data_IF_500746659553
#
_entry.id   IF_500746659553
#
_cell.length_a   1.000
_cell.length_b   1.000
_cell.length_c   1.000
_cell.angle_alpha   90.00
_cell.angle_beta   90.00
_cell.angle_gamma   90.00
#
_symmetry.space_group_name_H-M   'P 1'
#
loop_
_entity.id
_entity.type
_entity.pdbx_description
1 polymer ?
#
# COMPACT_ATOMS: atom_id res chain seq x y z
N UNK A 1 27.19 2.25 21.65
CA UNK A 1 28.04 1.01 20.64
C UNK A 1 27.40 0.96 19.51
N UNK A 2 26.84 0.68 18.48
CA UNK A 2 25.95 0.28 17.54
C UNK A 2 26.29 -1.12 16.89
N UNK A 3 25.29 -2.14 17.11
CA UNK A 3 25.66 -3.45 16.78
C UNK A 3 25.53 -3.88 15.63
N UNK A 4 26.73 -4.82 15.34
CA UNK A 4 27.05 -5.47 14.04
C UNK A 4 25.68 -5.72 13.39
N UNK A 5 24.34 -5.71 13.68
CA UNK A 5 22.97 -5.63 13.01
C UNK A 5 22.48 -4.56 12.38
N UNK A 6 22.75 -3.59 13.38
CA UNK A 6 22.59 -2.30 13.00
C UNK A 6 23.12 -1.64 12.01
N UNK A 7 24.59 -1.73 12.07
CA UNK A 7 25.12 -1.14 10.87
C UNK A 7 24.87 -2.04 9.45
N UNK A 8 25.07 -3.38 9.50
CA UNK A 8 24.30 -3.74 8.42
C UNK A 8 23.06 -3.63 7.79
N UNK A 9 22.15 -3.48 8.48
CA UNK A 9 20.61 -2.57 8.28
C UNK A 9 20.65 -1.31 7.80
N UNK A 10 21.43 -0.45 8.21
CA UNK A 10 21.98 0.80 7.74
C UNK A 10 22.87 0.52 6.55
N UNK A 11 23.59 0.04 6.63
CA UNK A 11 24.39 -0.48 5.36
C UNK A 11 23.59 -0.87 4.01
N UNK A 12 22.46 -1.16 3.96
CA UNK A 12 21.44 -2.07 3.45
C UNK A 12 20.11 -0.73 2.80
N UNK A 13 20.03 0.16 4.02
CA UNK A 13 19.17 1.53 3.68
C UNK A 13 19.89 2.46 2.52
N UNK A 14 21.69 2.45 2.59
CA UNK A 14 22.76 2.91 2.53
C UNK A 14 22.30 2.46 0.81
N UNK A 15 22.44 1.40 0.39
CA UNK A 15 22.72 0.55 -0.66
C UNK A 15 21.66 0.69 -1.91
N UNK A 16 20.68 0.50 -0.77
CA UNK A 16 19.46 0.63 -1.61
C UNK A 16 18.95 2.04 -2.14
N UNK A 17 18.82 3.29 -1.20
CA UNK A 17 19.02 4.23 -1.84
C UNK A 17 20.31 4.98 -2.73
N UNK A 18 21.70 4.27 -2.83
CA UNK A 18 22.29 4.49 -3.41
C UNK A 18 21.81 3.72 -5.07
N UNK A 19 21.41 2.29 -4.86
CA UNK A 19 20.86 2.15 -6.15
C UNK A 19 19.46 2.52 -6.90
N UNK A 20 18.60 3.32 -5.75
CA UNK A 20 17.69 3.38 -6.43
C UNK A 20 18.00 4.51 -6.88
N UNK A 21 18.89 6.15 -6.42
CA UNK A 21 19.81 6.96 -7.20
C UNK A 21 20.79 6.75 -8.55
N UNK A 22 20.72 5.46 -8.49
CA UNK A 22 21.65 5.11 -9.73
C UNK A 22 20.83 4.43 -10.72
N UNK A 23 19.39 3.78 -10.58
CA UNK A 23 18.89 3.83 -11.25
C UNK A 23 17.85 4.64 -12.07
N UNK A 24 18.14 5.60 -11.13
CA UNK A 24 17.38 7.00 -11.63
C UNK A 24 18.10 7.71 -12.55
N UNK A 25 19.57 8.03 -12.61
CA UNK A 25 20.51 8.26 -13.29
C UNK A 25 20.72 7.74 -14.43
N UNK A 26 20.45 6.44 -14.74
CA UNK A 26 19.82 5.89 -15.35
C UNK A 26 18.75 5.53 -16.75
N UNK A 27 17.35 5.95 -16.29
CA UNK A 27 16.56 6.00 -16.64
C UNK A 27 15.86 7.67 -17.37
N UNK A 28 16.95 8.80 -16.70
CA UNK A 28 16.93 9.81 -17.14
C UNK A 28 18.13 9.98 -18.23
N UNK A 29 19.33 9.65 -18.35
CA UNK A 29 19.96 9.40 -19.23
C UNK A 29 19.51 8.39 -20.16
N UNK A 30 18.27 7.65 -20.10
CA UNK A 30 17.54 7.02 -21.52
C UNK A 30 16.53 7.48 -22.02
N UNK A 31 15.64 8.10 -21.11
CA UNK A 31 14.73 9.20 -21.63
C UNK A 31 15.01 10.40 -22.37
N UNK A 32 16.45 11.06 -21.98
CA UNK A 32 16.83 11.64 -23.13
C UNK A 32 17.05 11.51 -24.09
N UNK A 33 17.32 9.85 -24.43
CA UNK A 33 18.22 9.21 -25.84
C UNK A 33 17.21 9.26 -26.31
N UNK A 34 16.07 8.57 -26.02
CA UNK A 34 14.76 8.18 -26.63
C UNK A 34 14.15 9.39 -27.15
N UNK A 35 13.75 10.59 -26.62
CA UNK A 35 13.39 11.77 -26.71
C UNK A 35 14.08 12.13 -28.01
N UNK A 36 15.07 11.73 -28.38
CA UNK A 36 15.99 12.23 -29.45
C UNK A 36 15.64 11.29 -31.14
N UNK A 37 15.11 10.37 -30.65
CA UNK A 37 15.28 9.18 -31.69
C UNK A 37 13.64 8.89 -32.03
N UNK A 38 12.40 9.55 -32.50
CA UNK A 38 11.42 9.45 -33.47
C UNK A 38 11.65 9.03 -34.50
N UNK A 39 12.39 8.24 -35.30
CA UNK A 39 11.80 7.93 -36.31
C UNK A 39 12.11 6.53 -36.99
N UNK A 40 10.94 6.05 -37.36
CA UNK A 40 11.12 4.48 -38.36
C UNK A 40 11.68 3.37 -37.20
N UNK A 41 10.12 2.58 -37.14
CA UNK A 41 10.34 0.88 -37.38
C UNK A 41 11.00 -0.19 -36.38
N UNK A 42 9.66 -0.84 -35.86
CA UNK A 42 9.65 -2.56 -35.28
C UNK A 42 10.50 -3.18 -35.32
N UNK A 43 10.79 -3.52 -34.27
CA UNK A 43 10.45 -4.69 -34.02
C UNK A 43 10.34 -6.05 -31.95
N UNK A 44 9.63 -6.87 -32.38
CA UNK A 44 9.53 -7.09 -31.11
C UNK A 44 10.71 -8.13 -30.54
N UNK A 45 10.93 -7.87 -29.68
CA UNK A 45 12.21 -8.62 -28.69
C UNK A 45 12.02 -7.88 -26.91
N UNK A 46 11.62 -8.85 -25.87
CA UNK A 46 11.85 -8.37 -24.29
C UNK A 46 12.01 -7.23 -24.09
N UNK A 47 11.17 -6.46 -23.19
CA UNK A 47 11.62 -5.84 -22.11
C UNK A 47 10.38 -5.79 -21.09
N UNK A 48 9.76 -6.29 -20.02
CA UNK A 48 9.32 -6.35 -19.21
C UNK A 48 9.04 -4.88 -18.40
N UNK A 49 7.99 -4.27 -18.85
CA UNK A 49 8.09 -2.11 -18.53
C UNK A 49 7.25 -3.23 -17.50
N UNK A 50 8.21 -2.51 -16.27
CA UNK A 50 7.71 -2.43 -14.87
C UNK A 50 6.29 -1.68 -14.71
N UNK A 51 6.01 -1.58 -15.36
CA UNK A 51 5.02 -0.92 -14.94
C UNK A 51 3.21 -1.44 -14.51
N UNK A 52 2.95 -1.10 -13.47
CA UNK A 52 1.92 -1.36 -12.97
C UNK A 52 0.52 -0.86 -14.31
N UNK A 53 0.52 -2.00 -15.04
CA UNK A 53 -0.73 -2.28 -16.18
C UNK A 53 -2.70 -2.24 -15.83
N UNK A 54 -2.99 -1.20 -15.18
CA UNK A 54 -4.43 -1.47 -14.97
C UNK A 54 -5.35 -1.57 -16.08
N UNK A 55 -5.63 -3.08 -16.70
CA UNK A 55 -6.53 -3.60 -17.41
C UNK A 55 -8.15 -3.37 -17.68
N UNK A 56 -8.64 -2.89 -18.60
CA UNK A 56 -9.34 -2.62 -18.93
C UNK A 56 -10.71 -3.48 -18.64
N UNK A 57 -11.73 -2.67 -17.86
CA UNK A 57 -12.93 -2.97 -17.28
C UNK A 57 -13.80 -3.53 -17.96
N UNK A 58 -13.53 -4.30 -19.14
CA UNK A 58 -14.37 -5.24 -19.84
C UNK A 58 -14.72 -6.56 -19.47
N UNK A 59 -14.94 -7.30 -18.48
CA UNK A 59 -15.40 -8.48 -18.97
C UNK A 59 -16.46 -8.78 -18.72
N UNK A 60 -17.06 -9.46 -18.95
CA UNK A 60 -18.76 -9.07 -18.91
C UNK A 60 -19.29 -9.86 -17.70
N UNK A 61 -20.59 -9.38 -17.36
CA UNK A 61 -21.33 -9.74 -16.44
C UNK A 61 -22.53 -10.53 -17.46
N UNK A 62 -22.69 -11.79 -17.14
CA UNK A 62 -23.50 -12.92 -17.63
C UNK A 62 -24.49 -13.39 -17.03
N UNK A 63 -25.97 -12.86 -16.60
CA UNK A 63 -27.24 -13.37 -15.72
C UNK A 63 -26.86 -13.76 -14.98
N UNK A 64 -27.85 -13.50 -13.83
CA UNK A 64 -28.55 -14.16 -12.91
C UNK A 64 -28.22 -15.17 -12.30
N UNK A 65 -27.42 -14.91 -10.78
CA UNK A 65 -27.00 -15.89 -9.60
C UNK A 65 -25.04 -16.18 -10.06
N UNK A 66 -24.29 -15.04 -10.04
CA UNK A 66 -23.27 -15.09 -10.67
C UNK A 66 -22.50 -14.63 -9.24
N UNK A 67 -21.30 -15.26 -8.66
CA UNK A 67 -20.16 -15.20 -7.76
C UNK A 67 -19.15 -14.34 -8.79
N UNK A 68 -18.90 -12.58 -8.91
CA UNK A 68 -18.06 -12.18 -9.70
C UNK A 68 -16.54 -12.77 -9.23
N UNK A 69 -15.60 -13.18 -9.93
CA UNK A 69 -14.48 -13.92 -9.29
C UNK A 69 -13.19 -12.60 -9.48
N UNK A 70 -12.36 -12.88 -8.84
CA UNK A 70 -11.91 -11.24 -8.16
C UNK A 70 -10.29 -11.32 -8.28
N UNK A 71 -10.42 -11.29 -9.76
CA UNK A 71 -8.70 -10.74 -9.96
C UNK A 71 -8.15 -9.29 -9.90
N UNK A 72 -8.52 -8.72 -9.74
CA UNK A 72 -8.89 -7.19 -9.70
C UNK A 72 -9.18 -6.63 -8.27
N UNK A 73 -10.37 -7.40 -7.51
CA UNK A 73 -10.93 -6.64 -6.49
C UNK A 73 -9.79 -5.43 -5.26
N UNK A 74 -8.60 -5.80 -5.21
CA UNK A 74 -7.91 -4.81 -4.74
C UNK A 74 -7.19 -3.55 -5.15
N UNK A 75 -7.27 -4.07 -7.04
CA UNK A 75 -6.77 -2.91 -7.51
C UNK A 75 -8.26 -1.89 -7.52
N UNK A 76 -9.18 -2.51 -7.97
CA UNK A 76 -10.69 -1.65 -8.20
C UNK A 76 -10.80 -1.19 -6.20
N UNK A 77 -10.80 -2.24 -5.40
CA UNK A 77 -10.87 -0.86 -3.93
C UNK A 77 -10.22 0.36 -4.18
N UNK A 78 -8.39 0.10 -4.39
CA UNK A 78 -7.47 1.33 -4.49
C UNK A 78 -7.86 2.14 -5.52
N UNK A 79 -8.53 2.16 -6.62
CA UNK A 79 -8.51 2.93 -7.69
C UNK A 79 -10.15 3.45 -7.44
N UNK A 80 -11.10 3.04 -6.67
CA UNK A 80 -11.97 4.12 -5.58
C UNK A 80 -11.93 4.70 -4.43
N UNK A 81 -10.66 4.29 -3.90
CA UNK A 81 -10.79 4.66 -2.61
C UNK A 81 -9.31 6.21 -2.84
N UNK A 82 -8.41 5.79 -4.04
CA UNK A 82 -7.62 6.81 -4.36
C UNK A 82 -8.71 8.28 -5.16
N UNK A 83 -9.48 7.85 -5.80
CA UNK A 83 -10.37 8.81 -6.58
C UNK A 83 -11.21 9.67 -5.52
N UNK A 84 -11.87 8.82 -4.52
CA UNK A 84 -12.60 9.57 -3.48
C UNK A 84 -11.35 10.10 -2.53
N UNK A 85 -9.81 9.99 -1.97
CA UNK A 85 -9.13 10.85 -1.67
C UNK A 85 -8.69 12.05 -2.46
N UNK A 86 -8.94 12.07 -3.34
CA UNK A 86 -8.49 12.78 -4.35
C UNK A 86 -6.71 12.59 -4.90
N UNK A 87 -6.37 11.13 -4.84
CA UNK A 87 -5.30 10.49 -5.24
C UNK A 87 -5.37 10.18 -7.05
N UNK A 88 -4.22 10.95 -7.68
CA UNK A 88 -4.46 10.52 -8.89
C UNK A 88 -3.62 9.19 -9.57
N UNK A 89 -4.41 8.44 -10.15
CA UNK A 89 -3.57 7.25 -10.88
C UNK A 89 -2.07 6.93 -10.93
N UNK A 90 -2.22 8.13 -11.40
CA UNK A 90 -0.40 8.33 -11.90
C UNK A 90 0.45 8.35 -10.86
N UNK A 91 0.01 8.84 -10.02
CA UNK A 91 0.31 9.01 -8.34
C UNK A 91 1.44 7.69 -8.00
N UNK A 92 -0.56 6.75 -8.25
CA UNK A 92 -0.11 5.23 -7.60
C UNK A 92 0.66 4.37 -8.00
N UNK A 93 0.34 4.46 -9.25
CA UNK A 93 1.21 3.67 -10.55
C UNK A 93 2.77 4.33 -10.73
N UNK A 94 3.06 5.49 -10.17
CA UNK A 94 4.41 5.87 -10.15
C UNK A 94 5.25 5.38 -8.58
N UNK A 95 6.04 4.32 -9.09
CA UNK A 95 6.68 3.53 -8.05
C UNK A 95 8.05 4.43 -7.13
N UNK A 96 7.96 5.71 -7.11
CA UNK A 96 8.73 6.42 -7.17
C UNK A 96 8.00 7.90 -6.22
N UNK A 97 6.21 7.06 -6.25
CA UNK A 97 5.74 8.93 -5.46
C UNK A 97 6.11 8.50 -4.18
N UNK A 98 5.51 9.31 -3.32
CA UNK A 98 5.44 9.41 -1.80
C UNK A 98 4.42 10.62 -1.34
N UNK A 99 3.50 9.77 -0.38
CA UNK A 99 2.42 10.46 0.34
C UNK A 99 2.76 11.75 0.79
N UNK A 100 2.25 12.71 0.40
CA UNK A 100 1.74 14.22 0.92
C UNK A 100 0.91 14.30 2.05
N UNK A 101 0.40 13.04 2.65
CA UNK A 101 -0.89 12.88 3.65
C UNK A 101 -0.82 13.99 4.63
N UNK A 102 0.52 13.88 5.28
CA UNK A 102 1.12 14.95 5.74
C UNK A 102 0.71 16.36 6.23
N UNK A 103 1.49 16.47 5.02
CA UNK A 103 1.22 18.22 4.06
C UNK A 103 -0.28 19.06 3.93
N UNK A 104 -1.31 17.80 3.59
CA UNK A 104 -2.58 17.65 3.12
C UNK A 104 -2.85 17.48 4.46
N UNK A 105 -3.07 17.25 5.73
CA UNK A 105 -3.62 16.76 7.09
C UNK A 105 -3.52 18.18 7.53
N UNK A 106 -2.31 18.78 7.75
CA UNK A 106 -1.85 20.04 8.35
C UNK A 106 -2.76 21.14 8.42
N UNK A 107 -3.22 20.86 7.08
CA UNK A 107 -4.21 21.72 6.33
C UNK A 107 -6.01 21.20 6.84
N UNK A 108 -5.77 20.26 7.08
CA UNK A 108 -7.06 19.45 7.21
C UNK A 108 -8.32 20.31 8.19
N UNK A 109 -9.23 20.36 7.65
CA UNK A 109 -10.14 21.15 9.09
C UNK A 109 -10.79 19.53 10.62
N UNK A 110 -10.22 18.36 9.54
CA UNK A 110 -10.88 17.24 10.63
C UNK A 110 -8.83 16.94 11.51
N UNK A 111 -8.09 17.56 11.51
CA UNK A 111 -6.99 17.79 11.95
C UNK A 111 -6.80 16.48 13.46
N UNK A 112 -7.75 17.45 14.49
CA UNK A 112 -7.88 17.07 15.73
C UNK A 112 -8.64 15.53 16.12
N UNK A 113 -8.85 15.15 14.84
CA UNK A 113 -9.97 13.52 14.99
C UNK A 113 -8.68 12.72 14.46
N UNK A 114 -7.19 13.14 14.72
CA UNK A 114 -6.35 11.97 14.62
C UNK A 114 -6.90 11.28 16.08
N UNK A 115 -7.14 9.76 15.68
CA UNK A 115 -6.92 8.84 17.06
C UNK A 115 -5.47 8.82 17.57
N UNK A 116 -5.55 9.80 18.15
CA UNK A 116 -3.91 9.46 19.40
C UNK A 116 -4.42 8.29 20.28
N UNK A 117 -3.56 7.05 19.30
CA UNK A 117 -3.42 6.05 20.20
C UNK A 117 -1.69 6.20 21.05
N UNK A 118 -2.06 7.13 22.28
CA UNK A 118 -1.28 7.41 23.03
C UNK A 118 -0.24 6.06 23.37
N UNK A 119 -0.36 5.08 22.94
CA UNK A 119 -0.36 3.72 23.72
C UNK A 119 1.21 3.02 22.42
N UNK A 120 1.16 3.35 21.44
CA UNK A 120 2.09 2.43 20.14
C UNK A 120 3.12 3.54 19.53
N UNK A 121 4.02 4.30 20.38
CA UNK A 121 4.99 4.62 20.11
C UNK A 121 5.67 4.45 21.42
N UNK A 122 6.54 3.31 21.51
CA UNK A 122 7.28 3.23 22.58
C UNK A 122 8.23 4.22 22.45
N UNK A 123 8.87 4.64 23.92
CA UNK A 123 9.54 5.93 23.78
C UNK A 123 10.87 5.77 23.72
N UNK A 124 11.20 4.87 22.67
CA UNK A 124 12.68 4.76 22.28
C UNK A 124 12.96 4.02 21.19
N UNK A 125 11.46 4.10 19.78
CA UNK A 125 12.11 4.04 18.82
C UNK A 125 12.58 5.70 18.41
N UNK A 126 13.87 5.91 17.84
CA UNK A 126 14.52 6.31 17.53
C UNK A 126 14.30 7.09 15.32
N UNK A 127 12.93 7.70 15.68
CA UNK A 127 12.70 7.78 14.37
C UNK A 127 13.61 8.54 13.78
N UNK A 128 14.69 8.51 13.00
CA UNK A 128 15.52 9.55 12.47
C UNK A 128 14.47 10.18 11.49
N UNK A 129 14.11 11.48 12.08
CA UNK A 129 13.47 12.09 11.29
C UNK A 129 14.48 12.52 9.94
N UNK A 130 13.87 11.54 8.98
CA UNK A 130 14.49 12.32 7.81
C UNK A 130 14.28 13.76 7.59
N UNK A 131 14.56 14.55 8.37
CA UNK A 131 14.80 16.13 7.54
C UNK A 131 15.31 16.41 6.25
N UNK A 132 15.24 15.65 5.59
CA UNK A 132 15.56 16.15 4.07
C UNK A 132 14.96 16.43 3.07
N UNK A 133 14.43 18.28 3.22
CA UNK A 133 14.63 19.09 2.52
C UNK A 133 15.10 17.98 1.29
N UNK A 134 13.56 17.70 0.19
CA UNK A 134 14.26 17.32 -0.76
C UNK A 134 13.10 18.27 -1.82
N UNK A 135 13.56 18.19 -2.83
CA UNK A 135 13.49 19.87 -3.98
C UNK A 135 12.07 19.39 -4.31
N UNK A 136 11.72 20.09 -4.90
CA UNK A 136 9.74 20.35 -5.11
C UNK A 136 9.37 19.98 -6.49
N UNK A 137 10.89 19.67 -7.27
CA UNK A 137 10.68 19.20 -8.89
C UNK A 137 10.28 17.70 -9.04
N UNK A 138 10.45 16.72 -8.33
CA UNK A 138 10.77 15.50 -8.65
C UNK A 138 9.47 14.77 -7.95
N UNK A 139 8.53 15.06 -7.60
CA UNK A 139 7.24 14.58 -7.36
C UNK A 139 5.89 15.08 -7.56
N UNK A 140 5.20 14.48 -7.71
CA UNK A 140 3.51 14.31 -8.52
C UNK A 140 3.08 15.02 -6.82
N UNK A 141 3.33 15.48 -6.58
CA UNK A 141 2.50 16.21 -5.14
C UNK A 141 1.20 15.94 -5.30
N UNK A 142 0.40 15.09 -4.64
CA UNK A 142 -0.53 14.71 -4.11
C UNK A 142 -1.05 16.37 -3.37
N UNK A 143 -1.87 17.31 -4.11
CA UNK A 143 -1.81 18.61 -4.18
C UNK A 143 -3.17 18.99 -2.94
N UNK A 144 -4.42 17.99 -3.26
CA UNK A 144 -5.26 18.37 -3.24
C UNK A 144 -6.14 16.98 -2.45
N UNK A 145 -6.01 16.41 -1.01
CA UNK A 145 -6.55 15.11 -0.26
C UNK A 145 -8.02 15.68 -0.16
N UNK A 146 -9.02 15.35 -0.11
CA UNK A 146 -10.68 15.10 0.24
C UNK A 146 -10.52 13.93 1.42
N UNK A 147 -10.20 14.94 2.42
CA UNK A 147 -10.33 14.19 3.52
C UNK A 147 -11.75 14.41 4.70
N UNK A 148 -12.87 15.32 4.04
CA UNK A 148 -14.03 15.32 3.89
C UNK A 148 -15.20 14.36 3.29
N UNK A 149 -14.22 13.77 2.24
CA UNK A 149 -14.83 12.19 2.08
C UNK A 149 -14.52 10.78 2.37
N UNK A 150 -13.80 10.91 2.88
CA UNK A 150 -13.42 9.77 3.63
C UNK A 150 -13.84 9.36 5.44
N UNK A 151 -14.28 7.99 5.62
CA UNK A 151 -14.79 7.75 7.17
C UNK A 151 -13.66 7.28 7.94
N UNK A 152 -13.96 7.96 8.92
CA UNK A 152 -13.21 8.05 10.74
C UNK A 152 -11.75 6.68 10.42
N UNK A 153 -12.22 5.42 9.87
CA UNK A 153 -11.15 4.51 9.79
C UNK A 153 -10.00 4.65 8.42
N UNK A 154 -10.57 5.48 8.04
CA UNK A 154 -9.27 5.80 7.19
C UNK A 154 -8.80 7.18 7.19
N UNK A 155 -9.33 7.50 8.14
CA UNK A 155 -8.41 9.29 8.51
C UNK A 155 -6.61 8.63 8.58
N UNK A 156 -5.57 9.71 8.68
CA UNK A 156 -4.33 9.38 8.70
C UNK A 156 -4.34 9.08 10.09
N UNK A 157 -2.79 7.78 10.12
CA UNK A 157 -2.20 8.18 11.60
C UNK A 157 -1.25 8.18 11.69
N UNK A 158 -0.92 8.55 13.16
CA UNK A 158 0.74 8.93 13.87
C UNK A 158 1.85 8.58 12.77
N UNK A 159 2.00 7.24 12.57
CA UNK A 159 2.78 6.36 12.02
C UNK A 159 2.58 7.26 9.99
N UNK A 160 1.63 7.44 9.80
CA UNK A 160 1.45 7.80 7.83
C UNK A 160 2.12 9.40 8.50
N UNK A 161 1.88 10.45 9.57
CA UNK A 161 2.44 11.54 9.52
C UNK A 161 3.49 11.80 9.61
N UNK A 162 4.27 10.37 9.67
CA UNK A 162 5.85 10.88 10.35
C UNK A 162 6.75 10.15 9.70
N UNK A 163 6.04 8.65 9.09
CA UNK A 163 7.28 8.11 8.04
C UNK A 163 6.77 8.22 6.42
N UNK A 164 7.73 8.95 5.64
CA UNK A 164 7.69 8.33 4.39
C UNK A 164 6.91 7.08 3.80
N UNK A 165 6.32 7.14 3.43
CA UNK A 165 6.07 6.10 2.48
C UNK A 165 5.50 6.30 1.04
N UNK A 166 4.89 5.32 0.48
CA UNK A 166 3.93 5.09 -1.02
C UNK A 166 2.27 5.76 -0.62
N UNK A 167 1.38 6.54 -1.81
CA UNK A 167 0.54 6.56 -1.20
C UNK A 167 -0.84 5.45 -0.97
N UNK A 168 0.36 4.26 -1.83
CA UNK A 168 -0.83 3.04 -2.22
C UNK A 168 -1.27 2.36 -0.42
N UNK A 169 -0.24 2.60 0.89
CA UNK A 169 -0.45 2.38 1.59
C UNK A 169 -1.81 2.93 2.41
N UNK A 170 -1.93 4.33 1.90
CA UNK A 170 -3.17 5.43 2.72
C UNK A 170 -4.42 5.08 1.88
N UNK A 171 -4.56 4.61 0.97
CA UNK A 171 -5.86 4.27 0.30
C UNK A 171 -6.47 2.59 0.30
N UNK A 172 -5.47 1.65 0.25
CA UNK A 172 -6.15 0.41 0.00
C UNK A 172 -6.41 0.03 1.48
N UNK A 173 -5.67 0.07 2.29
CA UNK A 173 -6.11 -0.48 3.46
C UNK A 173 -6.87 0.03 4.49
N UNK A 174 -8.14 -0.02 4.74
CA UNK A 174 -8.82 0.22 5.68
C UNK A 174 -8.82 0.36 7.24
N UNK A 175 -8.03 -0.70 7.57
CA UNK A 175 -7.59 -0.66 8.81
C UNK A 175 -7.06 0.24 9.36
N UNK A 176 -6.74 1.04 10.36
CA UNK A 176 -5.61 2.31 11.17
C UNK A 176 -4.71 1.18 11.51
N UNK A 177 -4.76 0.48 12.27
CA UNK A 177 -3.85 -0.41 13.08
C UNK A 177 -3.13 -1.21 11.67
N UNK A 178 -3.45 -1.67 10.76
CA UNK A 178 -2.49 -2.72 9.67
C UNK A 178 -1.57 -1.70 8.97
N UNK A 179 -2.92 -0.50 8.61
CA UNK A 179 -1.34 0.51 7.94
C UNK A 179 -0.14 1.23 9.20
N UNK A 180 -1.02 1.77 10.47
CA UNK A 180 0.66 1.84 10.74
C UNK A 180 1.14 0.71 11.27
N UNK A 181 0.88 -0.71 11.66
CA UNK A 181 2.05 -1.82 11.39
C UNK A 181 2.80 -2.07 10.40
N UNK A 182 2.25 -1.82 9.41
CA UNK A 182 3.24 -1.47 7.90
C UNK A 182 4.01 -1.14 8.32
N UNK A 183 4.16 0.57 8.25
CA UNK A 183 4.88 1.53 8.31
C UNK A 183 5.32 1.18 9.56
N UNK A 184 5.48 1.11 10.41
CA UNK A 184 6.50 0.72 11.92
C UNK A 184 7.36 -0.50 11.59
N UNK A 185 6.62 -1.90 10.77
CA UNK A 185 7.69 -3.09 10.52
C UNK A 185 8.49 -2.75 9.48
N UNK A 186 7.86 -2.16 8.18
CA UNK A 186 8.57 -2.07 6.86
C UNK A 186 9.87 -0.99 6.76
N UNK A 187 10.91 -2.05 6.16
CA UNK A 187 12.31 -2.28 6.19
C UNK A 187 13.17 -3.18 7.53
N UNK A 188 11.96 -3.47 8.34
CA UNK A 188 13.15 -3.97 9.63
C UNK A 188 12.39 -5.94 9.71
N UNK A 189 11.11 -5.79 9.11
CA UNK A 189 11.25 -7.43 8.81
C UNK A 189 10.50 -7.80 7.38
N UNK A 190 10.01 -6.95 6.58
CA UNK A 190 9.46 -7.33 5.11
C UNK A 190 9.87 -5.73 4.39
N UNK A 191 9.64 -5.84 3.20
CA UNK A 191 9.82 -4.86 2.53
C UNK A 191 8.54 -3.91 1.50
N UNK A 192 8.67 -2.88 1.06
CA UNK A 192 7.42 -2.63 0.53
C UNK A 192 7.47 -3.44 -0.90
N UNK A 193 7.96 -4.00 -1.48
CA UNK A 193 8.17 -5.04 -2.69
C UNK A 193 7.83 -6.31 -2.42
N UNK A 194 7.75 -7.18 -1.41
CA UNK A 194 7.07 -8.26 -0.90
C UNK A 194 5.62 -8.04 0.09
N UNK A 195 5.42 -7.21 -0.05
CA UNK A 195 3.71 -6.68 0.46
C UNK A 195 3.20 -6.41 -0.78
N UNK A 196 3.87 -5.78 -1.45
CA UNK A 196 3.45 -5.58 -3.06
C UNK A 196 2.69 -6.81 -3.80
N UNK A 197 3.91 -7.26 -3.81
CA UNK A 197 4.06 -8.90 -4.55
C UNK A 197 3.05 -9.89 -3.55
N UNK A 198 2.59 -9.77 -2.70
CA UNK A 198 2.18 -10.80 -1.53
C UNK A 198 0.58 -10.12 -2.36
N UNK A 199 0.00 -9.03 -1.99
CA UNK A 199 -1.27 -8.35 -2.04
C UNK A 199 -1.74 -8.75 -3.46
N UNK A 200 -1.28 -8.49 -3.87
CA UNK A 200 -1.31 -7.76 -5.73
C UNK A 200 -1.08 -9.88 -6.46
N UNK A 201 -0.66 -10.93 -6.34
CA UNK A 201 -0.34 -11.78 -6.67
C UNK A 201 -0.66 -12.74 -5.87
N UNK A 202 -1.08 -13.43 -4.56
CA UNK A 202 -1.17 -14.47 -3.45
C UNK A 202 -1.74 -15.03 -4.53
N UNK A 203 -3.01 -14.90 -5.46
CA UNK A 203 -3.96 -15.73 -6.05
C UNK A 203 -3.26 -16.89 -6.93
N UNK A 204 -1.78 -16.13 -7.55
CA UNK A 204 -0.97 -17.12 -8.33
C UNK A 204 -0.24 -17.79 -7.59
N UNK A 205 -0.05 -18.12 -6.47
CA UNK A 205 0.85 -18.31 -5.77
C UNK A 205 -0.31 -19.43 -5.00
N UNK A 206 -1.39 -18.91 -4.39
CA UNK A 206 -2.05 -19.89 -3.55
C UNK A 206 -3.11 -20.34 -3.96
N UNK A 207 -3.61 -20.15 -5.02
CA UNK A 207 -5.15 -20.25 -5.46
C UNK A 207 -6.25 -19.64 -5.30
N UNK A 208 -4.86 -18.09 -3.92
CA UNK A 208 -6.55 -17.75 -3.58
C UNK A 208 -5.87 -16.10 -3.11
N UNK A 209 -6.96 -14.89 -3.38
CA UNK A 209 -6.09 -13.21 -3.60
C UNK A 209 -6.11 -13.45 -2.16
N UNK A 210 -5.27 -12.37 -1.63
CA UNK A 210 -4.52 -11.69 -0.13
C UNK A 210 -5.78 -11.37 0.48
N UNK A 211 -6.84 -10.88 0.27
CA UNK A 211 -7.96 -10.15 0.41
C UNK A 211 -9.08 -10.35 -0.81
N UNK A 212 -10.37 -10.69 0.09
CA UNK A 212 -11.69 -10.69 -0.79
C UNK A 212 -12.54 -9.31 -0.32
N UNK A 213 -13.08 -8.34 -1.25
CA UNK A 213 -13.60 -7.33 -0.74
C UNK A 213 -15.49 -7.72 -1.37
N UNK A 214 -16.32 -7.83 0.18
CA UNK A 214 -17.52 -8.62 -0.10
C UNK A 214 -18.84 -7.09 -0.72
N UNK A 215 -18.22 -5.86 0.30
CA UNK A 215 -18.93 -4.76 0.32
C UNK A 215 -19.16 -4.03 -0.87
N UNK A 216 -20.04 -3.07 -1.14
CA UNK A 216 -19.86 -2.21 -2.19
C UNK A 216 -18.92 -1.09 -1.91
N UNK A 217 -18.21 -0.35 -0.48
CA UNK A 217 -17.82 0.11 -0.50
C UNK A 217 -16.26 -0.39 0.33
N UNK A 218 -15.27 -0.09 -0.44
CA UNK A 218 -13.94 -0.66 0.06
C UNK A 218 -12.80 0.20 1.13
N UNK A 219 -13.66 1.59 1.37
CA UNK A 219 -13.43 2.14 2.73
C UNK A 219 -14.09 1.77 4.07
N UNK A 220 -15.08 0.86 4.15
CA UNK A 220 -15.54 -0.40 5.19
C UNK A 220 -14.62 -1.07 5.66
N UNK A 221 -14.11 -0.99 6.61
CA UNK A 221 -12.99 -2.32 7.50
C UNK A 221 -14.12 -3.37 7.29
N UNK A 222 -15.49 -3.26 7.32
CA UNK A 222 -16.39 -4.44 7.83
C UNK A 222 -16.07 -5.34 6.15
N UNK A 223 -15.99 -5.08 5.03
CA UNK A 223 -16.37 -5.32 3.98
C UNK A 223 -15.41 -6.73 3.59
N UNK A 224 -14.04 -6.50 4.35
CA UNK A 224 -12.54 -7.24 3.96
C UNK A 224 -13.14 -8.62 5.00
N UNK A 225 -12.26 -9.41 3.81
CA UNK A 225 -12.30 -10.88 4.37
C UNK A 225 -10.41 -10.76 3.70
N UNK A 226 -9.60 -11.39 4.89
CA UNK A 226 -8.37 -12.05 4.83
C UNK A 226 -8.36 -13.22 4.32
N UNK A 227 -7.34 -13.39 3.24
CA UNK A 227 -6.78 -15.56 3.24
C UNK A 227 -6.43 -15.69 4.35
N UNK A 228 -6.26 -17.25 4.16
CA UNK A 228 -5.67 -18.34 5.11
C UNK A 228 -3.90 -17.79 5.08
N UNK A 229 -3.66 -17.79 3.60
CA UNK A 229 -2.18 -17.92 3.62
C UNK A 229 -1.72 -16.33 3.68
N UNK A 230 -2.49 -15.09 3.55
CA UNK A 230 -2.18 -13.64 4.24
C UNK A 230 -2.11 -14.05 5.64
N UNK A 231 -2.89 -14.54 6.46
CA UNK A 231 -3.02 -14.73 7.74
C UNK A 231 -1.93 -15.49 8.17
N UNK A 232 -1.21 -16.33 8.06
CA UNK A 232 -0.27 -17.13 8.17
C UNK A 232 0.97 -16.71 7.55
N UNK A 233 1.77 -16.44 6.66
CA UNK A 233 2.60 -15.27 6.68
C UNK A 233 2.85 -13.91 7.06
N UNK A 234 1.42 -13.34 7.24
CA UNK A 234 1.53 -11.62 7.28
C UNK A 234 0.47 -11.38 8.90
N UNK A 235 0.43 -12.19 9.72
CA UNK A 235 0.21 -12.40 10.83
C UNK A 235 0.19 -11.23 11.98
N UNK A 236 1.22 -10.61 11.88
CA UNK A 236 2.26 -9.57 12.70
C UNK A 236 1.19 -8.44 12.41
N UNK A 237 0.67 -8.05 11.14
CA UNK A 237 0.12 -7.30 10.52
C UNK A 237 -1.57 -6.77 10.97
N UNK A 238 -2.39 -7.87 11.42
CA UNK A 238 -3.29 -8.42 11.75
C UNK A 238 -3.75 -8.02 13.36
N UNK A 239 -5.06 -7.79 13.38
CA UNK A 239 -5.43 -7.17 15.13
C UNK A 239 -6.70 -8.43 14.45
N UNK A 240 -7.01 -8.32 16.29
CA UNK A 240 -8.49 -9.21 16.72
C UNK A 240 -9.55 -9.02 15.98
N UNK A 241 -9.71 -7.81 15.68
CA UNK A 241 -10.95 -7.07 14.40
C UNK A 241 -11.11 -7.62 12.88
N UNK A 242 -9.80 -7.51 12.82
CA UNK A 242 -9.65 -7.85 10.89
C UNK A 242 -10.06 -9.40 11.36
N UNK A 243 -9.16 -10.10 12.11
CA UNK A 243 -10.00 -11.47 12.02
C UNK A 243 -11.22 -12.28 12.59
N UNK A 244 -11.31 -11.36 13.60
CA UNK A 244 -13.12 -11.41 13.38
C UNK A 244 -13.80 -11.38 12.63
N UNK A 245 -13.82 -10.15 11.81
CA UNK A 245 -14.64 -9.98 10.73
C UNK A 245 -14.41 -10.85 9.57
N UNK A 246 -13.39 -11.57 9.65
CA UNK A 246 -13.01 -12.27 8.18
C UNK A 246 -12.93 -13.94 8.76
N UNK A 247 -13.20 -14.08 9.87
CA UNK A 247 -14.18 -15.09 10.42
C UNK A 247 -15.65 -15.26 9.91
N UNK A 248 -16.44 -13.92 10.15
CA UNK A 248 -17.66 -13.65 10.34
C UNK A 248 -18.01 -14.32 8.88
N UNK A 249 -17.22 -13.65 7.80
CA UNK A 249 -17.17 -13.85 6.22
C UNK A 249 -17.02 -15.43 5.95
N UNK A 250 -16.11 -16.19 6.47
CA UNK A 250 -16.00 -17.41 6.39
C UNK A 250 -16.83 -17.94 7.11
N UNK A 251 -17.25 -17.63 8.05
CA UNK A 251 -18.59 -18.50 8.59
C UNK A 251 -19.85 -18.82 7.51
N UNK A 252 -20.49 -17.52 6.86
CA UNK A 252 -21.57 -17.21 5.67
C UNK A 252 -21.03 -18.14 5.04
N UNK A 253 -19.85 -18.59 4.17
CA UNK A 253 -19.33 -19.62 3.25
C UNK A 253 -19.32 -21.03 3.60
N UNK A 254 -19.53 -21.40 5.01
CA UNK A 254 -19.46 -22.39 5.64
C UNK A 254 -17.56 -22.80 5.65
N UNK A 255 -16.94 -21.64 5.45
CA UNK A 255 -15.38 -22.24 5.62
C UNK A 255 -14.65 -22.40 6.84
N UNK A 256 -13.66 -23.46 7.28
CA UNK A 256 -13.22 -22.81 8.41
C UNK A 256 -12.80 -21.47 8.78
N UNK A 257 -12.88 -20.93 10.44
CA UNK A 257 -12.42 -20.14 10.61
C UNK A 257 -10.88 -20.23 10.64
N UNK A 258 -10.61 -18.83 10.61
CA UNK A 258 -8.81 -18.45 10.74
C UNK A 258 -8.25 -18.49 12.45
N UNK A 259 -7.42 -19.23 12.81
CA UNK A 259 -7.30 -19.89 14.18
C UNK A 259 -7.08 -18.14 14.84
N UNK A 260 -7.09 -17.99 16.19
CA UNK A 260 -7.25 -17.18 17.09
C UNK A 260 -5.23 -16.44 17.05
N UNK A 261 -4.66 -17.86 16.77
CA UNK A 261 -2.87 -17.45 17.40
C UNK A 261 -2.38 -16.71 16.09
N UNK A 262 -3.88 -16.24 15.27
CA UNK A 262 -2.58 -15.23 14.12
C UNK A 262 -2.66 -13.60 15.07
N UNK A 263 -3.12 -12.97 16.12
CA UNK A 263 -3.06 -12.23 16.66
C UNK A 263 -1.94 -11.76 17.86
N UNK A 264 -1.65 -10.43 17.53
CA UNK A 264 -0.87 -9.59 18.16
C UNK A 264 -1.94 -8.57 19.26
N UNK A 265 -1.70 -8.84 20.18
CA UNK A 265 -2.29 -7.72 21.40
C UNK A 265 -1.47 -6.31 21.38
#
# INVERSE_FOLDING_TARGET
MSTTLEKRREQNRKAQRKHRSKVRELIKSRTNQDGAKLTEEESEQSLVSSSIIFGDNNAECIQSSQICLPKFQLAQALSKNAERMGIPDSVLTNYWSISTIQQGWESSPKKDQTQIVSNFIPANINIKHSKTCLTVEDHQSISNWKFDRIPQNMLPTPAQLSIEHHPYIDCVFPWASMRSKILLLMESIFTEEQLCQETLTSHERYGEPAFTVWGDDPMDESSWEVSQSFATNWWFLLDRQIINRTNWWRRQQERPELSEVYVMD
#
